data_IF_162928753985
#
_entry.id   IF_162928753985
#
_cell.length_a   1.000
_cell.length_b   1.000
_cell.length_c   1.000
_cell.angle_alpha   90.00
_cell.angle_beta   90.00
_cell.angle_gamma   90.00
#
_symmetry.space_group_name_H-M   'P 1'
#
loop_
_entity.id
_entity.type
_entity.pdbx_description
1 polymer ?
#
# COMPACT_ATOMS: atom_id res chain seq x y z
N UNK A 1 60.62 -11.00 -34.86
CA UNK A 1 60.64 -11.99 -33.73
C UNK A 1 59.86 -11.36 -32.72
N UNK A 2 59.07 -11.77 -32.38
CA UNK A 2 57.94 -11.00 -31.23
C UNK A 2 58.64 -10.48 -29.86
N UNK A 3 57.89 -9.46 -28.63
CA UNK A 3 56.59 -9.16 -28.48
C UNK A 3 55.93 -8.06 -28.34
N UNK A 4 54.88 -7.40 -28.28
CA UNK A 4 53.86 -6.65 -27.60
C UNK A 4 54.25 -6.80 -26.67
N UNK A 5 54.48 -5.74 -25.90
CA UNK A 5 54.22 -5.47 -23.93
C UNK A 5 53.05 -4.31 -23.51
N UNK A 6 51.68 -4.41 -23.81
CA UNK A 6 50.87 -3.48 -23.41
C UNK A 6 51.29 -2.89 -21.72
N UNK A 7 51.66 -1.77 -21.60
CA UNK A 7 51.14 -1.71 -19.77
C UNK A 7 49.73 -1.98 -20.25
N UNK A 8 49.41 -3.09 -19.13
CA UNK A 8 48.10 -3.21 -18.33
C UNK A 8 48.20 -2.32 -17.13
N UNK A 9 47.03 -1.16 -17.44
CA UNK A 9 47.41 -0.18 -16.14
C UNK A 9 45.49 -1.03 -15.43
N UNK A 10 46.22 -1.55 -14.16
CA UNK A 10 45.39 -2.00 -13.09
C UNK A 10 44.44 -1.49 -12.74
N UNK A 11 43.26 -1.87 -13.04
CA UNK A 11 41.51 -1.18 -12.69
C UNK A 11 42.28 -0.74 -11.22
N UNK A 12 41.89 0.15 -10.65
CA UNK A 12 42.02 0.76 -9.30
C UNK A 12 40.67 1.42 -9.39
N UNK A 13 39.59 1.30 -9.48
CA UNK A 13 38.58 1.49 -9.12
C UNK A 13 37.63 1.00 -7.87
N UNK A 14 38.42 1.38 -7.11
CA UNK A 14 38.48 1.43 -5.48
C UNK A 14 37.75 2.64 -5.18
N UNK A 15 36.01 2.76 -5.52
CA UNK A 15 34.96 3.79 -5.17
C UNK A 15 34.05 2.48 -4.47
N UNK A 16 33.93 2.93 -3.45
CA UNK A 16 33.55 2.14 -1.96
C UNK A 16 31.80 2.92 -2.33
N UNK A 17 31.19 2.21 -2.81
CA UNK A 17 29.88 2.52 -2.65
C UNK A 17 28.65 1.87 -2.18
N UNK A 18 28.58 3.35 -1.05
CA UNK A 18 27.88 3.29 0.02
C UNK A 18 26.91 1.63 -0.19
N UNK A 19 26.86 0.85 0.66
CA UNK A 19 25.90 -0.39 0.65
C UNK A 19 24.38 0.29 0.50
N UNK A 20 23.94 1.41 0.41
CA UNK A 20 22.49 1.57 0.46
C UNK A 20 21.90 2.27 -0.82
N UNK A 21 22.29 2.03 -1.97
CA UNK A 21 21.40 2.05 -3.20
C UNK A 21 19.90 0.75 -2.89
N UNK A 22 19.49 1.66 -2.15
CA UNK A 22 17.98 0.67 -2.27
C UNK A 22 17.98 -0.03 -4.07
N UNK A 23 18.33 -0.94 -4.03
CA UNK A 23 17.47 -1.90 -5.36
C UNK A 23 16.35 -1.54 -6.45
N UNK A 24 16.48 -0.31 -6.42
CA UNK A 24 14.89 0.39 -6.80
C UNK A 24 14.48 -0.69 -8.27
N UNK A 25 13.95 -1.99 -8.16
CA UNK A 25 13.57 -2.92 -9.17
C UNK A 25 11.89 -2.56 -9.31
N UNK A 26 12.09 -2.10 -10.82
CA UNK A 26 10.88 -1.75 -11.79
C UNK A 26 10.10 -2.62 -11.78
N UNK A 27 8.75 -2.38 -10.80
CA UNK A 27 7.97 -3.02 -10.68
C UNK A 27 6.57 -2.92 -12.22
N UNK A 28 6.22 -4.00 -12.42
CA UNK A 28 5.43 -3.93 -13.43
C UNK A 28 3.80 -3.70 -13.27
N UNK A 29 3.06 -3.16 -14.18
CA UNK A 29 1.61 -2.77 -13.93
C UNK A 29 1.03 -3.87 -13.39
N UNK A 30 1.34 -5.33 -13.46
CA UNK A 30 1.02 -5.91 -12.84
C UNK A 30 0.90 -6.27 -11.31
N UNK A 31 2.36 -5.98 -11.05
CA UNK A 31 2.87 -6.11 -9.59
C UNK A 31 2.45 -5.50 -9.09
N UNK A 32 2.22 -3.93 -9.74
CA UNK A 32 1.80 -2.82 -8.15
C UNK A 32 0.49 -3.28 -8.47
N UNK A 33 -0.26 -3.47 -9.35
CA UNK A 33 -1.62 -3.81 -8.59
C UNK A 33 -2.04 -4.73 -8.02
N UNK A 34 -1.29 -5.98 -7.79
CA UNK A 34 -1.24 -7.32 -6.55
C UNK A 34 -0.74 -6.41 -5.97
N UNK A 35 0.22 -5.54 -5.56
CA UNK A 35 0.68 -5.42 -4.63
C UNK A 35 -0.36 -4.22 -3.56
N UNK A 36 -1.35 -3.50 -4.55
CA UNK A 36 -2.71 -2.81 -4.22
C UNK A 36 -3.91 -3.66 -3.50
N UNK A 37 -4.08 -5.12 -3.96
CA UNK A 37 -4.75 -5.69 -4.05
C UNK A 37 -4.95 -5.48 -1.79
N UNK A 38 -4.68 -5.98 -1.21
CA UNK A 38 -4.66 -5.65 0.46
C UNK A 38 -5.01 -4.02 0.24
N UNK A 39 -5.16 -3.15 0.53
CA UNK A 39 -5.55 -1.58 0.05
C UNK A 39 -7.00 -1.85 -0.66
N UNK A 40 -7.27 -2.03 -1.48
CA UNK A 40 -9.04 -2.47 -2.24
C UNK A 40 -9.46 -3.19 -1.49
N UNK A 41 -9.12 -4.30 -0.72
CA UNK A 41 -9.93 -4.47 0.21
C UNK A 41 -10.60 -3.79 1.21
N UNK A 42 -9.76 -3.52 2.10
CA UNK A 42 -9.67 -2.70 3.05
C UNK A 42 -10.44 -0.91 3.00
N UNK A 43 -10.40 -0.31 1.90
CA UNK A 43 -11.51 0.87 1.55
C UNK A 43 -12.74 0.22 0.56
N UNK A 44 -12.39 -1.11 0.07
CA UNK A 44 -13.84 -1.10 -0.79
C UNK A 44 -15.39 -0.86 -0.36
N UNK A 45 -16.08 -0.21 -1.38
CA UNK A 45 -17.20 0.51 -1.06
C UNK A 45 -18.26 -0.34 -0.50
N UNK A 46 -18.55 -1.12 -0.71
CA UNK A 46 -19.23 -2.67 -0.28
C UNK A 46 -19.17 -2.49 1.40
N UNK A 47 -18.34 -2.38 2.13
CA UNK A 47 -18.04 -2.20 3.46
C UNK A 47 -18.93 -1.60 4.28
N UNK A 48 -18.72 -0.20 3.25
CA UNK A 48 -19.16 0.86 3.87
C UNK A 48 -21.17 1.13 3.99
N UNK A 49 -21.51 0.22 3.74
CA UNK A 49 -23.24 -0.38 3.99
C UNK A 49 -23.83 0.67 4.97
N UNK A 50 -23.46 0.83 6.02
CA UNK A 50 -23.76 1.76 6.99
C UNK A 50 -23.76 3.58 6.86
N UNK A 51 -22.61 3.47 6.17
CA UNK A 51 -21.63 5.00 5.80
C UNK A 51 -21.73 5.23 4.68
N UNK A 52 -22.77 6.11 4.22
CA UNK A 52 -22.96 6.55 2.95
C UNK A 52 -22.33 7.65 1.91
N UNK A 53 -21.57 8.75 3.17
CA UNK A 53 -20.60 9.49 3.02
C UNK A 53 -19.58 9.32 2.44
N UNK A 54 -18.51 8.11 3.35
CA UNK A 54 -17.41 7.58 3.19
C UNK A 54 -17.36 6.81 1.96
N UNK A 55 -18.63 5.54 1.71
CA UNK A 55 -18.81 4.91 0.61
C UNK A 55 -18.31 5.62 -0.62
N UNK A 56 -19.10 6.75 -0.86
CA UNK A 56 -19.20 7.86 -1.92
C UNK A 56 -17.86 8.41 -2.11
N UNK A 57 -17.16 8.49 -0.72
CA UNK A 57 -15.57 9.21 -1.12
C UNK A 57 -14.74 8.08 -1.34
N UNK A 58 -14.74 6.78 -0.93
CA UNK A 58 -13.88 6.11 -1.41
C UNK A 58 -14.02 6.11 -2.34
N UNK A 59 -15.31 5.71 -3.49
CA UNK A 59 -15.79 4.96 -4.40
C UNK A 59 -15.06 6.28 -5.70
N UNK A 60 -14.92 7.56 -5.25
CA UNK A 60 -14.58 8.83 -5.91
C UNK A 60 -12.60 8.50 -5.92
N UNK A 61 -12.74 8.39 -5.24
CA UNK A 61 -10.86 8.43 -4.55
C UNK A 61 -10.49 7.20 -5.66
N UNK A 62 -11.21 6.16 -5.39
CA UNK A 62 -10.65 4.80 -6.52
C UNK A 62 -10.89 4.74 -8.03
N UNK A 63 -11.63 5.84 -8.30
CA UNK A 63 -11.85 6.23 -9.77
C UNK A 63 -10.81 7.01 -10.04
N UNK A 64 -10.69 8.23 -9.20
CA UNK A 64 -8.62 8.57 -9.36
C UNK A 64 -7.96 8.58 -9.60
N UNK A 65 -7.64 6.97 -8.52
CA UNK A 65 -6.54 6.58 -8.69
C UNK A 65 -6.43 5.59 -9.53
N UNK A 66 -7.41 4.80 -10.01
CA UNK A 66 -7.13 3.86 -11.41
C UNK A 66 -6.58 4.92 -12.52
N UNK A 67 -7.33 5.68 -12.77
CA UNK A 67 -6.82 6.55 -13.79
C UNK A 67 -5.56 7.11 -13.99
N UNK A 68 -5.35 7.35 -12.29
CA UNK A 68 -3.92 7.80 -12.25
C UNK A 68 -3.11 6.96 -12.53
N UNK A 69 -3.28 5.55 -12.12
CA UNK A 69 -1.92 4.47 -12.14
C UNK A 69 -2.40 3.92 -13.54
N UNK A 70 -3.35 3.87 -14.34
CA UNK A 70 -3.40 3.41 -16.06
C UNK A 70 -2.24 4.90 -16.45
N UNK A 71 -2.60 6.18 -16.31
CA UNK A 71 -1.80 7.19 -17.04
C UNK A 71 -0.49 7.36 -16.60
N UNK A 72 0.27 6.42 -15.67
CA UNK A 72 1.41 6.08 -14.99
C UNK A 72 1.98 5.08 -15.78
N UNK A 73 1.22 4.24 -16.19
CA UNK A 73 1.88 3.00 -17.22
C UNK A 73 1.97 3.31 -18.81
N UNK A 74 1.32 4.38 -19.55
CA UNK A 74 1.21 4.52 -20.63
C UNK A 74 2.96 5.20 -20.97
N UNK A 75 3.43 4.75 -21.81
CA UNK A 75 4.36 4.75 -22.34
C UNK A 75 4.47 6.51 -23.02
N UNK A 76 5.46 7.45 -22.62
CA UNK A 76 5.40 8.65 -22.65
C UNK A 76 4.89 9.42 -21.43
N UNK A 77 3.87 9.05 -20.54
CA UNK A 77 3.96 10.04 -19.41
C UNK A 77 5.28 10.11 -18.44
N UNK A 78 5.96 10.97 -18.05
CA UNK A 78 7.72 11.02 -17.65
C UNK A 78 6.85 11.81 -16.13
N UNK A 79 5.66 12.81 -16.16
CA UNK A 79 5.75 13.75 -14.86
C UNK A 79 4.62 13.75 -14.73
N UNK A 80 3.52 12.99 -14.12
CA UNK A 80 2.11 13.09 -13.59
C UNK A 80 2.39 14.32 -12.05
N UNK A 81 1.55 15.01 -11.87
CA UNK A 81 1.37 15.75 -10.69
C UNK A 81 0.96 14.99 -9.56
N UNK A 82 1.17 15.05 -8.62
CA UNK A 82 1.50 14.61 -7.24
C UNK A 82 -0.42 14.84 -6.78
N UNK A 83 -1.35 13.97 -6.53
CA UNK A 83 -2.46 13.98 -6.33
C UNK A 83 -2.47 13.84 -4.84
N UNK A 84 -3.76 14.18 -4.09
CA UNK A 84 -3.93 13.96 -3.09
C UNK A 84 -5.70 13.23 -2.99
N UNK A 85 -5.55 12.05 -2.03
CA UNK A 85 -6.90 11.40 -2.17
C UNK A 85 -7.00 10.89 -0.98
N UNK A 86 -8.20 11.28 -0.29
CA UNK A 86 -8.52 10.56 1.42
C UNK A 86 -9.42 9.03 0.90
N UNK A 87 -9.30 8.81 1.79
CA UNK A 87 -9.87 7.19 1.68
C UNK A 87 -10.05 6.85 3.60
N UNK A 88 -11.74 6.14 3.26
CA UNK A 88 -11.95 5.53 5.02
C UNK A 88 -11.74 3.67 4.91
N UNK A 89 -10.58 3.16 5.67
CA UNK A 89 -10.32 2.33 5.58
C UNK A 89 -11.34 1.22 6.95
N UNK A 90 -11.34 0.48 6.19
CA UNK A 90 -12.38 -0.85 7.82
C UNK A 90 -11.28 -1.20 8.48
N UNK A 91 -12.04 -1.21 9.61
CA UNK A 91 -10.92 -2.36 10.64
C UNK A 91 -10.55 -3.60 10.17
N UNK A 92 -9.92 -4.23 10.04
CA UNK A 92 -9.59 -6.03 9.58
C UNK A 92 -9.03 -6.36 11.39
N UNK A 93 -9.17 -7.41 12.02
CA UNK A 93 -8.70 -7.38 13.07
C UNK A 93 -7.22 -7.70 13.46
N UNK A 94 -6.66 -7.64 12.16
CA UNK A 94 -5.17 -7.37 12.35
C UNK A 94 -4.12 -6.19 12.99
N UNK A 95 -5.27 -4.98 13.26
CA UNK A 95 -4.65 -3.75 13.49
C UNK A 95 -5.08 -3.76 15.42
N UNK A 96 -5.22 -4.57 16.01
CA UNK A 96 -5.61 -5.18 17.60
C UNK A 96 -4.57 -5.06 17.71
N UNK A 97 -3.19 -4.73 17.96
CA UNK A 97 -2.23 -4.75 18.65
C UNK A 97 -1.96 -3.54 20.07
N UNK A 98 -3.09 -3.32 20.63
CA UNK A 98 -3.24 -2.23 21.90
C UNK A 98 -4.86 -2.83 22.32
N UNK A 99 -5.06 -3.33 23.09
CA UNK A 99 -6.35 -3.89 23.74
C UNK A 99 -7.13 -2.63 23.92
N UNK A 100 -8.61 -2.86 23.75
CA UNK A 100 -9.88 -2.53 24.63
C UNK A 100 -10.89 -3.35 24.49
N UNK A 101 -11.14 -4.61 25.04
CA UNK A 101 -12.44 -5.08 25.70
C UNK A 101 -12.70 -4.04 27.30
N UNK A 102 -14.28 -3.96 27.33
CA UNK A 102 -14.94 -4.67 26.76
C UNK A 102 -16.56 -3.53 26.68
N UNK A 103 -17.86 -3.62 25.76
CA UNK A 103 -18.76 -3.34 26.04
C UNK A 103 -19.85 -4.75 26.22
N UNK A 104 -19.94 -5.63 26.99
CA UNK A 104 -20.58 -6.26 27.43
C UNK A 104 -21.48 -5.82 28.42
N UNK A 105 -22.32 -5.09 28.28
CA UNK A 105 -23.59 -4.77 29.23
C UNK A 105 -24.96 -5.10 28.27
N UNK A 106 -26.06 -5.69 28.26
CA UNK A 106 -26.46 -6.29 29.26
C UNK A 106 -27.45 -7.33 28.99
N UNK A 107 -27.10 -8.14 29.96
CA UNK A 107 -28.76 -9.28 30.18
C UNK A 107 -29.37 -9.10 31.32
N UNK A 108 -30.73 -9.18 31.15
CA UNK A 108 -31.85 -8.95 32.41
C UNK A 108 -31.61 -9.77 33.12
N UNK A 109 -31.30 -9.70 34.37
CA UNK A 109 -30.90 -10.24 36.15
C UNK A 109 -32.57 -10.26 36.48
N UNK A 110 -33.52 -10.90 36.44
CA UNK A 110 -34.76 -11.12 36.83
C UNK A 110 -33.86 -12.20 38.40
N UNK A 111 -34.12 -11.77 39.11
CA UNK A 111 -34.07 -12.70 40.66
C UNK A 111 -35.31 -12.58 41.53
N UNK A 112 -35.33 -13.47 42.17
CA UNK A 112 -36.42 -13.71 43.30
C UNK A 112 -37.76 -14.72 42.89
N UNK A 113 -37.90 -15.58 43.72
CA UNK A 113 -37.36 -15.90 45.07
C UNK A 113 -38.16 -16.72 45.54
N UNK A 114 -37.40 -17.47 46.69
CA UNK A 114 -37.79 -19.04 46.98
C UNK A 114 -39.43 -18.97 48.11
N UNK A 115 -40.59 -19.48 48.00
CA UNK A 115 -41.16 -19.84 49.37
C UNK A 115 -41.81 -21.01 48.67
#
# INVERSE_FOLDING_TARGET
MFCHLRPMRRLCLEKIFPHWFPYSRALSGAEAVNALRPFYFAVHPDFFGQHPVEREINENSLKRLSVYLENLQKPGFKSLKPIQLTFYVRETDQSSSDGQEPFSTSGPQMEGGRA
#
